data_IF_800120387579
#
_entry.id   IF_800120387579
#
_cell.length_a   1.000
_cell.length_b   1.000
_cell.length_c   1.000
_cell.angle_alpha   90.00
_cell.angle_beta   90.00
_cell.angle_gamma   90.00
#
_symmetry.space_group_name_H-M   'P 1'
#
loop_
_entity.id
_entity.type
_entity.pdbx_description
1 polymer ?
#
# COMPACT_ATOMS: atom_id res chain seq x y z
N UNK A 1 -64.08 -25.81 -16.66
CA UNK A 1 -63.95 -24.25 -16.46
C UNK A 1 -62.53 -23.97 -16.14
N UNK A 2 -61.74 -23.65 -17.11
CA UNK A 2 -61.96 -21.79 -17.66
C UNK A 2 -60.75 -21.76 -16.36
N UNK A 3 -59.80 -20.60 -16.56
CA UNK A 3 -58.52 -20.46 -17.62
C UNK A 3 -57.81 -19.43 -16.75
N UNK A 4 -56.33 -19.57 -17.47
CA UNK A 4 -55.08 -18.71 -17.46
C UNK A 4 -54.62 -17.80 -16.31
N UNK A 5 -53.55 -17.90 -16.32
CA UNK A 5 -52.45 -16.87 -17.11
C UNK A 5 -51.07 -16.96 -16.19
N UNK A 6 -50.28 -17.43 -17.37
CA UNK A 6 -49.07 -17.48 -16.93
C UNK A 6 -48.57 -16.51 -18.43
N UNK A 7 -46.99 -16.17 -18.21
CA UNK A 7 -46.04 -15.88 -17.48
C UNK A 7 -45.50 -14.21 -17.82
N UNK A 8 -44.31 -13.77 -16.69
CA UNK A 8 -43.55 -12.36 -17.33
C UNK A 8 -42.62 -12.64 -15.60
N UNK A 9 -41.46 -12.98 -16.22
CA UNK A 9 -40.05 -12.03 -15.48
C UNK A 9 -39.64 -13.27 -15.88
N UNK A 10 -38.93 -13.61 -16.99
CA UNK A 10 -37.79 -13.98 -17.26
C UNK A 10 -35.77 -14.04 -16.06
N UNK A 11 -35.47 -14.84 -16.04
CA UNK A 11 -34.48 -15.01 -15.20
C UNK A 11 -33.23 -14.48 -16.22
N UNK A 12 -33.03 -12.87 -15.84
CA UNK A 12 -32.12 -12.23 -16.64
C UNK A 12 -31.13 -12.73 -15.67
N UNK A 13 -30.29 -13.90 -16.75
CA UNK A 13 -29.14 -14.12 -16.45
C UNK A 13 -28.24 -13.24 -16.78
N UNK A 14 -27.83 -12.14 -15.89
CA UNK A 14 -26.58 -11.30 -15.95
C UNK A 14 -25.11 -11.74 -16.77
N UNK A 15 -25.70 -11.95 -18.45
CA UNK A 15 -24.47 -12.04 -18.86
C UNK A 15 -22.94 -11.05 -18.75
N UNK A 16 -22.13 -11.62 -17.72
CA UNK A 16 -20.84 -11.36 -17.51
C UNK A 16 -20.01 -10.32 -18.86
N UNK A 17 -20.60 -9.17 -19.01
CA UNK A 17 -19.91 -8.60 -20.31
C UNK A 17 -17.84 -8.98 -19.70
N UNK A 18 -17.98 -10.05 -21.04
CA UNK A 18 -16.43 -9.87 -21.01
C UNK A 18 -15.44 -8.58 -21.18
N UNK A 19 -14.58 -7.93 -20.42
CA UNK A 19 -14.14 -7.02 -20.56
C UNK A 19 -13.26 -6.98 -21.77
N UNK A 20 -13.26 -5.95 -22.61
CA UNK A 20 -12.77 -5.74 -24.04
C UNK A 20 -11.17 -5.42 -23.72
N UNK A 21 -10.65 -6.34 -24.09
CA UNK A 21 -8.62 -6.26 -24.12
C UNK A 21 -8.66 -4.45 -24.93
N UNK A 22 -8.25 -3.70 -23.95
CA UNK A 22 -7.37 -2.84 -24.49
C UNK A 22 -5.81 -2.78 -24.68
N UNK A 23 -4.96 -2.85 -25.75
CA UNK A 23 -3.60 -2.71 -25.50
C UNK A 23 -3.26 -1.34 -25.30
N UNK A 24 -2.31 -1.39 -24.33
CA UNK A 24 -2.27 -0.19 -23.62
C UNK A 24 -0.77 0.15 -23.91
N UNK A 25 0.14 -0.48 -24.77
CA UNK A 25 1.45 0.11 -25.23
C UNK A 25 2.23 -0.05 -23.83
N UNK A 26 2.15 -0.94 -23.12
CA UNK A 26 2.74 -1.66 -21.66
C UNK A 26 4.56 -1.14 -21.97
N UNK A 27 5.22 -1.43 -22.76
CA UNK A 27 6.71 -1.42 -23.34
C UNK A 27 6.89 0.12 -23.40
N UNK A 28 6.26 1.29 -24.15
CA UNK A 28 6.25 2.45 -24.19
C UNK A 28 6.03 3.13 -22.44
N UNK A 29 5.25 2.42 -21.74
CA UNK A 29 4.51 2.47 -20.06
C UNK A 29 6.24 2.39 -19.44
N UNK A 30 7.12 1.78 -19.45
CA UNK A 30 8.08 1.10 -19.08
C UNK A 30 9.67 1.95 -19.17
N UNK A 31 9.51 2.58 -20.96
CA UNK A 31 10.65 3.30 -21.46
C UNK A 31 10.20 4.57 -20.69
N UNK A 32 9.34 5.20 -20.79
CA UNK A 32 9.11 6.51 -20.38
C UNK A 32 9.26 6.75 -18.43
N UNK A 33 9.20 5.74 -18.04
CA UNK A 33 9.22 5.63 -16.40
C UNK A 33 10.95 5.51 -16.14
N UNK A 34 11.53 4.81 -17.29
CA UNK A 34 13.06 4.51 -16.77
C UNK A 34 13.27 5.93 -17.49
N UNK A 35 13.56 6.69 -18.34
CA UNK A 35 13.54 7.92 -18.87
C UNK A 35 13.72 9.06 -18.09
N UNK A 36 12.39 9.16 -17.50
CA UNK A 36 11.46 9.91 -16.05
C UNK A 36 12.53 9.54 -14.84
N UNK A 37 12.86 8.81 -14.86
CA UNK A 37 13.50 8.53 -12.85
C UNK A 37 14.19 7.75 -12.97
N UNK A 38 14.76 6.68 -13.75
CA UNK A 38 16.17 5.68 -13.69
C UNK A 38 17.20 5.61 -14.20
N UNK A 39 17.04 6.59 -15.73
CA UNK A 39 17.99 6.27 -16.34
C UNK A 39 19.32 7.27 -15.54
N UNK A 40 20.48 7.45 -16.61
CA UNK A 40 21.66 8.01 -16.57
C UNK A 40 21.58 9.50 -15.77
N UNK A 41 21.06 9.73 -17.36
CA UNK A 41 19.81 11.49 -16.94
C UNK A 41 18.80 11.61 -17.33
N UNK A 42 18.31 11.42 -16.00
CA UNK A 42 16.76 11.66 -16.25
C UNK A 42 15.87 12.75 -16.25
N UNK A 43 15.04 12.89 -16.66
CA UNK A 43 13.78 14.21 -17.21
C UNK A 43 13.72 14.93 -15.52
N UNK A 44 13.67 14.21 -14.76
CA UNK A 44 13.21 14.50 -12.87
C UNK A 44 14.68 14.30 -12.46
N UNK A 45 15.24 15.62 -11.81
CA UNK A 45 15.93 15.16 -10.03
C UNK A 45 15.53 14.30 -9.40
N UNK A 46 16.18 13.78 -8.55
CA UNK A 46 16.20 13.39 -7.25
C UNK A 46 15.46 13.68 -6.43
N UNK A 47 15.29 15.39 -6.15
CA UNK A 47 14.49 15.54 -5.24
C UNK A 47 12.93 15.27 -5.69
N UNK A 48 12.73 15.63 -7.02
CA UNK A 48 11.53 15.02 -7.51
C UNK A 48 11.29 13.80 -7.55
N UNK A 49 11.85 12.86 -7.78
CA UNK A 49 11.89 11.76 -7.54
C UNK A 49 11.44 11.23 -5.71
N UNK A 50 12.02 12.33 -4.77
CA UNK A 50 11.30 12.54 -3.53
C UNK A 50 10.20 12.64 -3.02
N UNK A 51 9.50 13.58 -4.10
CA UNK A 51 8.32 14.05 -3.89
C UNK A 51 7.39 12.96 -4.20
N UNK A 52 7.89 12.23 -6.00
CA UNK A 52 6.92 11.42 -6.06
C UNK A 52 6.56 10.03 -5.44
N UNK A 53 7.51 9.23 -5.09
CA UNK A 53 7.94 7.87 -4.37
C UNK A 53 8.03 8.05 -2.68
N UNK A 54 7.98 9.49 -2.67
CA UNK A 54 8.45 9.23 -0.73
C UNK A 54 9.30 8.87 -0.65
N UNK A 55 10.30 8.76 -0.45
CA UNK A 55 11.71 7.68 -0.65
C UNK A 55 13.13 7.78 -1.69
N UNK A 56 13.91 7.78 -1.18
CA UNK A 56 14.77 7.65 -1.92
C UNK A 56 14.70 6.73 -2.99
N UNK A 57 16.07 6.77 -3.89
CA UNK A 57 15.96 5.99 -5.18
C UNK A 57 16.34 4.86 -5.30
N UNK A 58 16.97 4.65 -4.52
CA UNK A 58 17.59 3.47 -3.85
C UNK A 58 17.15 2.51 -2.92
N UNK A 59 16.69 3.52 -2.13
CA UNK A 59 15.51 1.84 -1.43
C UNK A 59 14.54 1.74 -2.12
N UNK A 60 14.57 2.53 -2.92
CA UNK A 60 13.06 1.90 -3.98
C UNK A 60 13.28 0.91 -4.66
N UNK A 61 14.84 0.99 -5.38
CA UNK A 61 15.48 0.04 -5.93
C UNK A 61 15.72 -1.39 -5.27
N UNK A 62 16.07 -1.22 -4.20
CA UNK A 62 16.44 -2.17 -3.69
C UNK A 62 14.94 -2.89 -2.88
N UNK A 63 13.80 -2.00 -2.67
CA UNK A 63 12.11 -3.29 -2.62
C UNK A 63 11.97 -4.02 -4.13
N UNK A 64 11.98 -2.69 -5.29
CA UNK A 64 11.95 -3.68 -6.57
C UNK A 64 12.95 -4.80 -6.75
N UNK A 65 14.22 -4.69 -6.53
CA UNK A 65 15.00 -5.67 -6.49
C UNK A 65 14.81 -6.87 -5.59
N UNK A 66 14.51 -6.66 -4.32
CA UNK A 66 13.77 -7.88 -3.15
C UNK A 66 12.87 -8.58 -3.73
N UNK A 67 11.34 -7.77 -4.65
CA UNK A 67 10.46 -7.72 -4.74
C UNK A 67 10.42 -8.82 -6.12
N UNK A 68 10.86 -8.64 -6.45
CA UNK A 68 11.35 -9.15 -7.89
C UNK A 68 11.81 -10.29 -8.00
N UNK A 69 12.83 -10.67 -7.00
CA UNK A 69 13.39 -12.56 -6.64
C UNK A 69 12.81 -13.20 -6.33
N UNK A 70 12.06 -12.46 -5.15
CA UNK A 70 11.68 -13.76 -3.82
C UNK A 70 9.76 -13.63 -4.41
N UNK A 71 9.06 -12.96 -4.93
CA UNK A 71 7.91 -12.43 -4.92
C UNK A 71 7.46 -13.02 -6.62
N UNK A 72 6.59 -14.18 -7.10
CA UNK A 72 6.45 -14.69 -8.62
C UNK A 72 6.05 -13.46 -9.29
N UNK A 73 4.62 -12.28 -8.84
CA UNK A 73 4.10 -11.43 -9.48
C UNK A 73 5.21 -9.92 -9.54
N UNK A 74 6.14 -9.89 -9.36
CA UNK A 74 6.97 -9.06 -9.40
C UNK A 74 7.96 -9.12 -10.63
N UNK A 75 8.16 -10.93 -10.50
CA UNK A 75 9.17 -11.77 -11.57
C UNK A 75 8.44 -10.84 -13.13
N UNK A 76 9.61 -10.76 -13.74
CA UNK A 76 9.57 -9.78 -15.28
C UNK A 76 9.37 -11.51 -15.98
N UNK A 77 8.40 -11.98 -16.60
CA UNK A 77 7.88 -13.12 -17.21
C UNK A 77 7.43 -12.44 -18.35
N UNK A 78 7.84 -13.60 -19.11
CA UNK A 78 7.00 -13.67 -21.04
C UNK A 78 5.77 -14.50 -20.38
N UNK A 79 4.65 -13.67 -21.17
CA UNK A 79 3.30 -14.01 -21.21
C UNK A 79 3.24 -15.39 -22.13
N UNK A 80 1.54 -16.12 -21.90
CA UNK A 80 1.45 -17.30 -22.99
C UNK A 80 1.95 -16.95 -24.55
N UNK A 81 1.96 -15.79 -24.84
CA UNK A 81 2.14 -15.25 -26.44
C UNK A 81 4.28 -15.24 -26.48
N UNK A 82 4.84 -15.14 -25.63
CA UNK A 82 6.09 -14.93 -25.52
C UNK A 82 6.90 -13.22 -24.90
N UNK A 83 5.73 -12.60 -24.89
CA UNK A 83 5.62 -11.32 -24.42
C UNK A 83 6.01 -10.67 -23.02
N UNK A 84 6.79 -9.84 -22.89
CA UNK A 84 7.13 -9.91 -21.64
C UNK A 84 5.98 -8.96 -21.14
N UNK A 85 5.99 -9.21 -19.75
CA UNK A 85 4.65 -8.65 -18.70
C UNK A 85 5.25 -7.41 -18.73
N UNK A 86 4.07 -6.70 -17.90
CA UNK A 86 4.55 -5.47 -17.10
C UNK A 86 5.64 -5.51 -16.40
N UNK A 87 6.92 -4.79 -16.10
CA UNK A 87 7.68 -4.60 -15.51
C UNK A 87 8.05 -4.36 -13.89
N UNK A 88 9.02 -5.12 -13.31
CA UNK A 88 8.98 -4.90 -11.60
C UNK A 88 8.40 -3.29 -11.31
N UNK A 89 9.00 -2.38 -11.96
CA UNK A 89 9.43 -1.35 -11.86
C UNK A 89 7.91 -0.54 -12.23
N UNK A 90 7.59 -0.88 -12.66
CA UNK A 90 5.98 -0.09 -13.46
C UNK A 90 4.97 -0.54 -12.07
N UNK A 91 5.04 -1.93 -11.84
CA UNK A 91 4.23 -2.42 -10.87
C UNK A 91 4.68 -1.96 -9.07
N UNK A 92 5.80 -1.84 -8.83
CA UNK A 92 5.92 -1.05 -7.55
C UNK A 92 5.55 -0.10 -7.61
N UNK A 93 6.02 1.17 -8.99
CA UNK A 93 5.60 2.31 -9.04
C UNK A 93 4.14 2.59 -8.74
N UNK A 94 2.86 1.63 -9.33
CA UNK A 94 1.74 1.59 -9.28
C UNK A 94 1.11 1.63 -7.31
N UNK A 95 1.94 0.70 -6.67
CA UNK A 95 1.79 0.39 -5.27
C UNK A 95 2.03 1.85 -4.79
N UNK A 96 3.38 2.15 -5.16
CA UNK A 96 3.68 3.05 -4.15
C UNK A 96 3.36 4.64 -4.62
N UNK A 97 2.66 4.85 -5.63
CA UNK A 97 1.79 6.40 -6.22
C UNK A 97 0.40 5.71 -5.35
N UNK A 98 -0.09 4.68 -5.61
CA UNK A 98 -1.06 4.94 -4.60
C UNK A 98 -1.34 5.03 -3.45
N UNK A 99 0.07 4.66 -2.96
CA UNK A 99 0.08 4.50 -1.37
C UNK A 99 0.79 6.12 -0.96
N UNK A 100 1.55 6.33 -1.54
CA UNK A 100 1.75 8.10 -1.12
C UNK A 100 1.08 8.95 -1.59
N UNK A 101 -0.20 8.86 -2.20
CA UNK A 101 -0.74 10.21 -2.66
C UNK A 101 -2.84 9.76 -2.60
N UNK A 102 -2.90 8.29 -1.67
CA UNK A 102 -4.17 8.23 -1.63
C UNK A 102 -5.09 7.81 -2.85
N UNK A 103 -4.65 7.73 -3.95
CA UNK A 103 -5.23 7.93 -5.38
C UNK A 103 -6.08 6.53 -5.80
N UNK A 104 -7.08 7.31 -6.75
CA UNK A 104 -7.58 5.86 -7.36
C UNK A 104 -7.14 5.15 -8.00
N UNK A 105 -7.42 4.08 -8.19
CA UNK A 105 -6.39 3.04 -9.03
C UNK A 105 -6.75 2.98 -10.52
N UNK A 106 -7.31 3.80 -10.68
CA UNK A 106 -7.14 4.00 -12.45
C UNK A 106 -6.33 5.87 -13.00
N UNK A 107 -5.88 6.29 -11.66
CA UNK A 107 -5.18 7.50 -11.51
C UNK A 107 -3.72 7.42 -12.26
N UNK A 108 -3.15 6.58 -12.35
CA UNK A 108 -1.44 6.21 -13.08
C UNK A 108 -1.35 4.98 -13.91
N UNK A 109 -3.03 4.67 -14.53
CA UNK A 109 -3.11 4.13 -15.47
C UNK A 109 -2.69 5.03 -17.32
N UNK A 110 -2.98 6.03 -17.32
CA UNK A 110 -2.04 6.65 -18.32
C UNK A 110 -0.56 6.94 -18.33
N UNK A 111 -0.16 6.82 -17.42
CA UNK A 111 1.44 7.07 -17.35
C UNK A 111 1.63 5.90 -16.85
N UNK A 112 1.14 5.24 -16.58
CA UNK A 112 2.27 3.63 -16.33
C UNK A 112 1.97 2.32 -17.46
N UNK A 113 0.70 2.72 -18.21
CA UNK A 113 0.26 2.10 -19.11
C UNK A 113 -0.70 0.91 -18.65
N UNK A 114 -1.34 1.01 -17.37
CA UNK A 114 -2.26 -0.37 -16.64
C UNK A 114 -3.12 0.13 -16.00
N UNK A 115 -4.19 -1.23 -16.47
CA UNK A 115 -5.49 -1.22 -16.24
C UNK A 115 -5.47 -1.03 -14.51
N UNK A 116 -7.00 -0.60 -14.33
CA UNK A 116 -7.23 -0.49 -13.12
C UNK A 116 -6.79 -1.48 -11.91
N UNK A 117 -7.59 -2.94 -12.38
CA UNK A 117 -7.83 -4.65 -11.89
C UNK A 117 -6.01 -4.54 -11.64
N UNK A 118 -5.29 -4.30 -12.11
CA UNK A 118 -3.95 -4.70 -12.34
C UNK A 118 -3.60 -3.50 -11.49
N UNK A 119 -3.78 -2.34 -11.55
CA UNK A 119 -3.23 -1.52 -10.09
C UNK A 119 -3.43 -1.58 -8.66
N UNK A 120 -4.63 -2.59 -8.27
CA UNK A 120 -4.96 -2.81 -7.37
C UNK A 120 -4.13 -4.05 -6.73
N UNK A 121 -3.78 -4.99 -8.01
CA UNK A 121 -3.53 -6.27 -7.79
C UNK A 121 -1.73 -6.10 -7.90
N UNK A 122 -1.42 -4.98 -7.97
CA UNK A 122 0.31 -4.44 -7.58
C UNK A 122 0.08 -3.84 -6.53
N UNK A 123 -0.86 -3.37 -5.84
CA UNK A 123 -1.01 -2.71 -4.45
C UNK A 123 -0.90 -4.03 -3.63
N UNK A 124 -1.48 -4.94 -3.71
CA UNK A 124 -1.97 -5.92 -2.24
C UNK A 124 -0.93 -7.10 -2.60
N UNK A 125 -0.26 -6.94 -3.53
CA UNK A 125 1.01 -8.07 -4.13
C UNK A 125 2.18 -7.24 -3.28
N UNK A 126 2.55 -5.82 -3.24
CA UNK A 126 3.06 -5.09 -3.10
C UNK A 126 2.87 -5.21 -1.33
N UNK A 127 2.03 -4.66 -0.78
CA UNK A 127 1.87 -5.25 0.71
C UNK A 127 1.90 -6.29 1.33
N UNK A 128 2.14 -7.27 0.61
CA UNK A 128 2.29 -8.64 1.49
C UNK A 128 3.66 -8.86 1.15
N UNK A 129 4.21 -8.95 -0.28
CA UNK A 129 5.50 -8.68 -0.07
C UNK A 129 6.32 -7.54 0.31
N UNK A 130 5.99 -6.75 0.74
CA UNK A 130 7.28 -5.83 1.62
C UNK A 130 6.92 -6.31 3.67
N UNK A 131 5.20 -7.16 3.45
CA UNK A 131 5.32 -7.62 4.94
C UNK A 131 6.62 -8.81 5.22
N UNK A 132 6.52 -9.67 3.87
CA UNK A 132 6.91 -10.52 3.94
C UNK A 132 8.56 -10.74 4.11
N UNK A 133 9.14 -9.50 2.87
CA UNK A 133 10.16 -9.24 3.46
C UNK A 133 10.94 -8.68 3.88
N UNK A 134 10.34 -7.30 4.99
CA UNK A 134 10.87 -6.48 5.75
C UNK A 134 10.15 -6.69 6.72
N UNK A 135 9.17 -7.06 7.01
CA UNK A 135 8.20 -6.89 8.46
C UNK A 135 8.85 -7.42 9.57
N UNK A 136 9.58 -8.55 9.56
CA UNK A 136 10.85 -8.86 10.92
C UNK A 136 11.53 -8.17 11.00
N UNK A 137 12.01 -7.38 10.59
CA UNK A 137 13.17 -5.93 10.20
C UNK A 137 12.31 -5.35 10.77
N UNK A 138 10.82 -4.20 10.27
CA UNK A 138 10.58 -2.92 10.63
C UNK A 138 9.24 -3.23 11.17
N UNK A 139 8.90 -4.12 11.08
CA UNK A 139 7.10 -4.23 12.02
C UNK A 139 7.78 -5.32 13.43
N UNK A 140 8.54 -5.56 13.71
CA UNK A 140 9.20 -6.08 15.20
C UNK A 140 9.25 -5.13 16.33
N UNK A 141 8.82 -5.78 17.48
CA UNK A 141 9.22 -5.62 18.78
C UNK A 141 10.58 -5.23 18.90
N UNK A 142 10.91 -3.98 19.71
CA UNK A 142 12.39 -3.63 20.23
C UNK A 142 13.02 -5.04 21.06
N UNK A 143 13.99 -5.21 20.67
CA UNK A 143 14.72 -6.37 21.27
C UNK A 143 15.00 -5.94 22.93
N UNK A 144 16.10 -6.58 23.61
CA UNK A 144 16.24 -5.71 25.33
C UNK A 144 17.39 -4.91 24.75
N UNK A 145 18.61 -5.13 23.70
CA UNK A 145 19.84 -4.90 23.02
C UNK A 145 18.71 -2.45 22.69
N UNK A 146 17.74 -3.06 21.47
CA UNK A 146 17.26 -1.82 20.96
C UNK A 146 17.01 -0.67 22.12
N UNK A 147 15.85 -1.61 23.37
CA UNK A 147 15.77 -1.13 24.52
C UNK A 147 16.41 -0.17 25.48
N UNK A 148 17.51 -1.41 25.43
CA UNK A 148 18.63 -0.29 26.32
C UNK A 148 19.13 0.73 25.53
N UNK A 149 19.27 0.58 24.35
CA UNK A 149 19.95 1.99 23.36
C UNK A 149 19.32 2.94 23.43
N UNK A 150 18.01 2.43 23.32
CA UNK A 150 16.79 4.05 23.12
C UNK A 150 16.67 4.54 24.64
N UNK A 151 17.08 3.28 25.92
CA UNK A 151 17.05 4.29 27.30
C UNK A 151 18.25 5.12 27.21
N UNK A 152 19.14 4.76 26.82
CA UNK A 152 20.90 5.68 26.96
C UNK A 152 20.56 6.84 25.66
N UNK A 153 20.18 6.56 25.20
CA UNK A 153 19.50 8.19 24.17
C UNK A 153 18.57 8.91 24.92
N UNK A 154 17.66 8.52 25.72
CA UNK A 154 16.54 8.97 26.43
C UNK A 154 17.48 9.76 27.73
N UNK A 155 18.55 8.89 27.72
CA UNK A 155 19.10 9.28 29.83
C UNK A 155 19.67 10.38 29.09
N UNK A 156 20.41 10.78 27.56
CA UNK A 156 21.72 11.42 27.43
C UNK A 156 20.54 12.72 26.90
N UNK A 157 19.38 12.84 26.75
CA UNK A 157 19.01 13.88 26.69
C UNK A 157 17.71 14.53 27.73
N UNK A 158 17.89 13.91 28.53
CA UNK A 158 17.32 14.21 29.79
C UNK A 158 15.82 13.72 30.27
N UNK A 159 15.97 12.22 29.66
CA UNK A 159 13.90 11.67 29.33
C UNK A 159 14.89 10.46 29.98
N UNK A 160 14.70 10.18 31.00
CA UNK A 160 15.12 8.80 32.14
C UNK A 160 13.92 7.84 31.95
N UNK A 161 14.18 7.07 31.37
CA UNK A 161 12.93 5.69 30.95
C UNK A 161 12.32 6.03 29.97
N UNK A 162 12.76 7.06 28.80
CA UNK A 162 12.06 7.09 27.42
C UNK A 162 12.38 6.16 26.49
N UNK A 163 11.68 5.61 25.92
CA UNK A 163 11.90 4.48 24.68
C UNK A 163 11.06 5.47 23.11
N UNK A 164 10.41 6.15 23.21
CA UNK A 164 10.24 6.70 22.05
C UNK A 164 8.83 7.73 22.35
N UNK A 165 8.39 8.23 21.48
CA UNK A 165 7.09 9.41 21.39
C UNK A 165 6.48 8.22 20.97
N UNK A 166 5.16 8.30 21.42
CA UNK A 166 3.76 7.84 21.02
C UNK A 166 3.05 8.89 20.35
N UNK A 167 2.06 8.19 19.04
CA UNK A 167 1.39 9.31 18.71
C UNK A 167 0.10 8.43 18.40
N UNK A 168 -1.09 9.25 18.18
CA UNK A 168 -2.50 8.44 17.52
C UNK A 168 -3.32 9.23 16.56
N UNK A 169 -3.26 8.78 15.21
CA UNK A 169 -4.03 9.28 14.64
C UNK A 169 -5.59 8.46 14.46
N UNK A 170 -6.62 9.20 14.18
CA UNK A 170 -7.94 9.03 14.30
C UNK A 170 -8.18 9.17 12.65
N UNK A 171 -8.63 8.06 12.11
CA UNK A 171 -9.65 7.39 10.57
C UNK A 171 -10.51 7.68 10.79
N UNK A 172 -11.71 8.08 9.85
CA UNK A 172 -12.87 7.73 10.19
C UNK A 172 -13.26 6.60 9.22
N UNK A 173 -13.86 5.73 9.33
CA UNK A 173 -14.09 4.54 8.86
C UNK A 173 -15.32 4.59 8.01
N UNK A 174 -15.23 5.52 6.78
CA UNK A 174 -16.62 5.51 6.12
C UNK A 174 -17.70 4.15 6.09
N UNK A 175 -16.83 3.10 5.47
CA UNK A 175 -17.46 1.60 5.16
C UNK A 175 -17.44 0.81 6.20
N UNK A 176 -17.69 1.57 7.53
CA UNK A 176 -17.40 0.71 8.70
C UNK A 176 -18.87 -0.40 8.81
N UNK A 177 -18.21 -1.85 9.07
CA UNK A 177 -19.42 -3.01 9.14
C UNK A 177 -20.67 -2.51 10.61
N UNK A 178 -21.83 -2.63 9.94
CA UNK A 178 -23.12 -2.31 10.98
C UNK A 178 -22.24 -2.79 12.04
N UNK A 179 -22.08 -4.06 12.30
CA UNK A 179 -22.00 -5.07 12.93
C UNK A 179 -20.62 -4.27 14.23
N UNK A 180 -19.33 -3.63 13.54
CA UNK A 180 -18.37 -2.93 14.05
C UNK A 180 -18.49 -2.11 14.96
N UNK A 181 -19.74 -1.06 14.01
CA UNK A 181 -20.06 0.58 13.92
C UNK A 181 -19.96 0.94 15.43
N UNK A 182 -20.62 -0.19 16.37
CA UNK A 182 -20.98 0.03 18.42
C UNK A 182 -19.77 0.45 18.78
N UNK A 183 -18.60 -0.51 18.35
CA UNK A 183 -17.62 -0.37 18.97
C UNK A 183 -16.57 0.74 18.93
N UNK A 184 -16.82 0.90 17.54
CA UNK A 184 -15.86 2.16 16.77
C UNK A 184 -16.56 3.81 17.06
N UNK A 185 -17.37 3.77 17.00
CA UNK A 185 -18.28 4.89 17.23
C UNK A 185 -17.87 5.90 18.47
N UNK A 186 -17.70 5.49 19.53
CA UNK A 186 -18.16 6.11 20.93
C UNK A 186 -16.98 7.21 20.96
N UNK A 187 -17.14 8.43 21.05
CA UNK A 187 -16.90 9.89 21.31
C UNK A 187 -16.93 10.49 20.13
N UNK A 188 -16.96 9.94 18.80
CA UNK A 188 -17.04 11.01 17.47
C UNK A 188 -18.36 10.18 17.07
N UNK A 189 -19.11 11.44 16.18
CA UNK A 189 -20.52 10.84 15.44
C UNK A 189 -20.28 9.90 14.74
N UNK A 190 -18.86 9.23 14.04
CA UNK A 190 -18.69 8.15 13.14
C UNK A 190 -17.91 7.54 13.70
N UNK A 191 -17.79 6.14 13.10
CA UNK A 191 -16.84 4.92 13.61
C UNK A 191 -15.41 5.67 12.90
N UNK A 192 -14.54 5.46 13.68
CA UNK A 192 -12.72 5.77 13.62
C UNK A 192 -12.23 4.66 14.26
N UNK A 193 -10.85 4.59 13.27
CA UNK A 193 -9.88 3.59 13.48
C UNK A 193 -8.81 4.24 13.86
N UNK A 194 -8.76 4.07 14.95
CA UNK A 194 -7.29 4.91 16.04
C UNK A 194 -6.00 3.93 15.40
N UNK A 195 -4.76 4.37 15.01
CA UNK A 195 -3.32 3.79 14.55
C UNK A 195 -2.23 4.44 15.74
N UNK A 196 -1.90 3.59 16.15
CA UNK A 196 -1.40 4.35 17.28
C UNK A 196 0.32 3.88 16.84
N UNK A 197 1.63 4.81 16.98
CA UNK A 197 2.66 4.65 16.63
C UNK A 197 3.89 5.05 17.50
N UNK A 198 4.58 4.26 17.80
CA UNK A 198 5.63 4.22 18.62
C UNK A 198 7.08 4.81 18.01
N UNK A 199 7.23 5.74 17.93
CA UNK A 199 8.50 6.15 16.76
C UNK A 199 9.60 6.49 17.78
N UNK A 200 10.92 6.05 17.62
CA UNK A 200 12.39 6.88 18.21
C UNK A 200 12.96 7.76 17.30
N UNK A 201 14.00 8.24 17.95
CA UNK A 201 13.89 9.61 17.45
C UNK A 201 14.46 9.46 16.05
N UNK A 202 15.14 8.35 15.66
CA UNK A 202 15.97 7.83 14.17
C UNK A 202 14.73 7.48 13.69
N UNK A 203 13.93 8.07 13.62
CA UNK A 203 12.70 7.78 12.48
C UNK A 203 12.30 6.22 12.95
N UNK A 204 12.66 5.57 13.12
CA UNK A 204 12.64 4.40 13.55
C UNK A 204 11.05 3.84 14.46
N UNK A 205 10.11 2.74 13.75
CA UNK A 205 8.95 3.01 14.51
C UNK A 205 8.97 1.70 14.79
N UNK A 206 8.72 1.02 15.95
CA UNK A 206 9.09 0.11 16.98
C UNK A 206 7.34 -0.21 17.42
N UNK A 207 6.80 0.33 17.63
CA UNK A 207 5.25 -0.36 17.55
C UNK A 207 4.54 0.23 16.94
N UNK A 208 3.48 -0.16 15.91
CA UNK A 208 2.29 0.03 15.22
C UNK A 208 1.08 -0.86 15.64
N UNK A 209 -0.40 -0.15 16.04
CA UNK A 209 -1.13 -1.19 16.14
C UNK A 209 -2.59 -0.30 16.13
N UNK A 210 -3.39 -0.90 15.39
CA UNK A 210 -4.14 -0.31 14.80
C UNK A 210 -5.73 -0.86 15.91
N UNK A 211 -6.10 0.11 16.84
CA UNK A 211 -7.22 -0.08 17.83
C UNK A 211 -8.53 0.42 17.57
N UNK A 212 -9.75 0.33 17.87
CA UNK A 212 -10.85 0.94 18.22
C UNK A 212 -10.86 2.08 18.81
N UNK A 213 -11.79 3.77 18.73
CA UNK A 213 -11.56 4.50 20.18
C UNK A 213 -11.54 3.75 21.35
N UNK A 214 -12.09 2.80 21.87
CA UNK A 214 -12.76 2.60 23.06
C UNK A 214 -11.27 2.24 23.84
N UNK A 215 -10.12 1.95 23.71
CA UNK A 215 -9.05 1.65 24.38
C UNK A 215 -7.84 2.59 24.57
N UNK A 216 -8.20 3.86 24.14
CA UNK A 216 -7.39 5.01 24.27
C UNK A 216 -7.39 5.48 25.62
N UNK A 217 -8.15 5.21 26.66
CA UNK A 217 -7.63 5.62 28.07
C UNK A 217 -7.49 4.95 28.93
N UNK A 218 -6.77 3.95 28.42
CA UNK A 218 -6.36 2.48 29.71
C UNK A 218 -4.80 2.60 29.63
N UNK A 219 -4.00 3.73 29.43
CA UNK A 219 -2.47 3.49 29.58
C UNK A 219 -2.67 5.39 30.49
#
# INVERSE_FOLDING_TARGET
>A
MRRYIKPFLEAQTDKQRKRAYIERNREEGHTRLWNDYFAENPTYEAHLFRRCFRMNKELFMSIVYGLSQNVPFFQHKPDATGRLGLSPLQKCTAAIRMLAYGSAADAVDEYLRLGESTELSCLHHFTDGIIQLFGDQYLRRPTPEDLQRLLDIGEKRGFPGMIGSIDCMHWRWKNCPTSWKGQYTRGSSKPTIVLEVVASQDLWIWHACFWSSRYLKRY
#
